data_IF_027471685807
#
_entry.id   IF_027471685807
#
_cell.length_a   1.000
_cell.length_b   1.000
_cell.length_c   1.000
_cell.angle_alpha   90.00
_cell.angle_beta   90.00
_cell.angle_gamma   90.00
#
_symmetry.space_group_name_H-M   'P 1'
#
loop_
_entity.id
_entity.type
_entity.pdbx_description
1 polymer ?
#
# COMPACT_ATOMS: atom_id res chain seq x y z
N UNK A 1 -1.49 2.95 -11.93
CA UNK A 1 -2.06 4.15 -10.51
C UNK A 1 -1.76 3.40 -9.52
N UNK A 2 -1.17 4.15 -8.24
CA UNK A 2 -1.28 3.39 -7.35
C UNK A 2 -2.63 3.37 -6.52
N UNK A 3 -2.99 2.41 -5.25
CA UNK A 3 -3.78 2.53 -4.57
C UNK A 3 -3.40 2.16 -3.29
N UNK A 4 -3.98 2.43 -1.94
CA UNK A 4 -4.14 2.07 -0.79
C UNK A 4 -4.28 1.14 -0.27
N UNK A 5 -3.75 0.00 -0.23
CA UNK A 5 -4.78 -1.13 0.75
C UNK A 5 -4.30 -1.01 1.58
N UNK A 6 -3.93 -0.81 2.44
CA UNK A 6 -4.38 -0.72 4.14
C UNK A 6 -3.85 0.86 4.49
N UNK A 7 -4.50 1.52 5.15
CA UNK A 7 -4.67 2.88 5.64
C UNK A 7 -3.36 2.96 6.65
N UNK A 8 -2.96 3.97 7.01
CA UNK A 8 -2.07 3.71 7.97
C UNK A 8 -2.82 4.59 9.45
N UNK A 9 -2.81 4.09 10.59
CA UNK A 9 -3.33 4.60 11.68
C UNK A 9 -2.32 4.41 12.66
N UNK A 10 -2.43 4.61 14.21
CA UNK A 10 -1.40 4.82 14.79
C UNK A 10 -2.21 4.38 16.27
N UNK A 11 -1.03 3.87 17.46
CA UNK A 11 -1.40 4.10 18.69
C UNK A 11 -0.74 4.69 19.36
N UNK A 12 -0.47 4.78 20.84
CA UNK A 12 0.09 5.44 21.91
C UNK A 12 0.42 4.04 22.34
N UNK A 13 2.31 4.38 22.81
CA UNK A 13 2.73 3.57 23.90
C UNK A 13 3.68 3.85 24.49
N UNK A 14 3.86 3.52 25.88
CA UNK A 14 4.53 3.72 26.39
C UNK A 14 5.82 3.06 26.78
N UNK A 15 7.10 3.63 26.13
CA UNK A 15 8.13 3.51 25.57
C UNK A 15 9.33 3.65 26.70
N UNK A 16 9.98 3.11 27.88
CA UNK A 16 11.02 3.56 28.64
C UNK A 16 10.21 4.85 29.65
N UNK A 17 8.98 4.59 29.70
CA UNK A 17 8.68 6.20 30.65
C UNK A 17 8.13 6.91 29.98
N UNK A 18 8.06 6.75 28.35
CA UNK A 18 7.90 8.27 27.41
C UNK A 18 6.61 7.58 26.66
N UNK A 19 5.89 8.38 26.04
CA UNK A 19 4.81 8.52 25.39
C UNK A 19 5.28 8.12 23.87
N UNK A 20 5.07 7.33 23.15
CA UNK A 20 5.72 6.90 21.61
C UNK A 20 4.85 6.60 20.83
N UNK A 21 4.42 7.18 19.66
CA UNK A 21 2.89 7.26 18.58
C UNK A 21 3.90 5.62 17.41
N UNK A 22 3.01 5.34 17.59
CA UNK A 22 3.21 4.36 16.66
C UNK A 22 2.34 3.79 16.01
N UNK A 23 2.91 4.11 14.57
CA UNK A 23 2.29 4.19 13.36
C UNK A 23 1.87 2.69 12.43
N UNK A 24 0.94 2.21 12.50
CA UNK A 24 0.40 1.00 11.63
C UNK A 24 1.22 1.01 10.04
N UNK A 25 2.17 0.15 9.71
CA UNK A 25 1.72 0.42 8.35
C UNK A 25 0.86 0.63 7.05
N UNK A 26 1.37 1.53 6.05
CA UNK A 26 0.56 1.91 5.32
C UNK A 26 1.37 0.78 4.09
N UNK A 27 -0.07 -0.20 3.45
CA UNK A 27 0.73 -0.91 2.48
C UNK A 27 -0.05 0.11 0.75
N UNK A 28 0.95 0.87 0.18
CA UNK A 28 0.30 1.40 -1.35
C UNK A 28 0.77 -0.21 -2.16
N UNK A 29 -0.20 -0.24 -3.26
CA UNK A 29 0.04 -1.22 -4.21
C UNK A 29 -0.54 -0.64 -5.85
N UNK A 30 0.58 -1.14 -6.40
CA UNK A 30 0.59 -0.99 -7.62
C UNK A 30 0.33 -1.71 -8.67
N UNK A 31 -0.29 -1.74 -9.30
CA UNK A 31 -0.51 -2.78 -10.39
C UNK A 31 -0.67 -2.29 -12.04
N UNK A 32 0.34 -3.05 -12.79
CA UNK A 32 0.55 -2.46 -13.93
C UNK A 32 0.50 -3.75 -15.06
N UNK A 33 -0.36 -4.06 -15.67
CA UNK A 33 -0.40 -4.53 -17.33
C UNK A 33 1.04 -4.80 -17.88
N UNK A 34 1.84 -5.26 -17.61
CA UNK A 34 3.25 -5.11 -19.26
C UNK A 34 2.91 -5.34 -20.06
N UNK A 35 2.24 -6.12 -20.49
CA UNK A 35 2.06 -6.32 -21.58
C UNK A 35 1.01 -4.94 -22.80
N UNK A 36 0.30 -4.40 -21.78
CA UNK A 36 0.01 -3.39 -22.29
C UNK A 36 0.53 -1.84 -22.07
N UNK A 37 0.82 -1.88 -20.62
CA UNK A 37 1.46 -0.36 -20.05
C UNK A 37 0.26 0.25 -19.30
N UNK A 38 -0.89 -0.80 -19.20
CA UNK A 38 -1.84 -0.11 -18.46
C UNK A 38 -1.95 -0.53 -16.62
N UNK A 39 -2.28 0.75 -15.34
CA UNK A 39 -2.65 0.72 -14.72
C UNK A 39 -3.63 0.57 -14.18
N UNK A 40 -3.75 -0.41 -13.17
CA UNK A 40 -5.57 -0.58 -12.70
C UNK A 40 -5.36 0.31 -11.16
N UNK A 41 -6.81 0.53 -10.50
CA UNK A 41 -6.68 1.30 -9.43
C UNK A 41 -7.11 0.67 -8.60
N UNK A 42 -7.67 -0.88 -8.29
CA UNK A 42 -7.69 -1.49 -7.67
C UNK A 42 -7.07 -3.01 -8.12
N UNK A 43 -7.28 -4.09 -7.33
CA UNK A 43 -7.71 -5.53 -7.36
C UNK A 43 -8.72 -5.84 -8.35
N UNK A 44 -10.12 -5.49 -8.04
CA UNK A 44 -11.14 -5.81 -8.75
C UNK A 44 -11.12 -5.17 -10.13
N UNK A 45 -10.49 -3.96 -10.32
CA UNK A 45 -10.17 -3.82 -11.59
C UNK A 45 -9.24 -4.83 -12.71
N UNK A 46 -7.84 -5.16 -12.42
CA UNK A 46 -7.45 -5.86 -12.55
C UNK A 46 -7.77 -7.18 -13.12
N UNK A 47 -8.81 -7.75 -11.61
CA UNK A 47 -9.15 -9.36 -12.14
C UNK A 47 -10.72 -9.02 -13.38
N UNK A 48 -11.10 -8.37 -13.44
CA UNK A 48 -11.86 -7.80 -14.23
C UNK A 48 -11.37 -7.70 -15.95
N UNK A 49 -10.50 -7.16 -15.53
CA UNK A 49 -9.36 -7.42 -16.90
C UNK A 49 -8.86 -8.53 -17.43
N UNK A 50 -8.29 -9.52 -16.71
CA UNK A 50 -8.10 -10.99 -16.60
C UNK A 50 -9.11 -12.07 -17.32
N UNK A 51 -10.61 -11.33 -16.30
CA UNK A 51 -11.59 -12.34 -16.70
C UNK A 51 -12.54 -12.22 -17.96
N UNK A 52 -11.75 -10.91 -18.29
CA UNK A 52 -12.64 -10.63 -20.45
C UNK A 52 -11.82 -10.68 -20.99
N UNK A 53 -12.39 -12.11 -21.69
CA UNK A 53 -11.75 -12.50 -22.79
C UNK A 53 -11.24 -11.82 -24.21
N UNK A 54 -12.17 -10.80 -24.45
CA UNK A 54 -11.82 -9.60 -25.53
C UNK A 54 -10.19 -9.07 -25.20
N UNK A 55 -9.66 -9.12 -23.74
CA UNK A 55 -8.39 -8.23 -23.80
C UNK A 55 -7.74 -9.22 -23.55
N UNK A 56 -8.07 -11.08 -23.76
CA UNK A 56 -6.64 -11.53 -23.47
C UNK A 56 -5.43 -11.74 -22.98
N UNK A 57 -5.86 -10.72 -21.76
CA UNK A 57 -4.84 -10.54 -20.48
C UNK A 57 -4.83 -11.48 -19.35
N UNK A 58 -3.85 -12.16 -19.15
CA UNK A 58 -3.78 -13.36 -17.80
C UNK A 58 -3.09 -12.88 -17.01
N UNK A 59 -3.20 -13.54 -15.71
CA UNK A 59 -2.69 -13.13 -14.40
C UNK A 59 -1.40 -12.88 -14.61
N UNK A 60 -0.47 -13.67 -15.17
CA UNK A 60 0.97 -13.46 -14.85
C UNK A 60 1.55 -11.92 -15.86
N UNK A 61 0.63 -11.14 -16.76
CA UNK A 61 0.80 -9.94 -17.25
C UNK A 61 0.93 -8.93 -16.42
N UNK A 62 0.46 -9.17 -15.32
CA UNK A 62 0.11 -7.90 -14.30
C UNK A 62 1.12 -8.34 -13.38
N UNK A 63 2.06 -7.09 -13.10
CA UNK A 63 3.35 -7.03 -11.76
C UNK A 63 2.23 -6.58 -10.42
N UNK A 64 2.11 -7.06 -9.68
CA UNK A 64 2.46 -5.86 -8.73
C UNK A 64 3.22 -5.71 -7.79
N UNK A 65 3.25 -4.48 -7.27
CA UNK A 65 4.47 -3.73 -6.75
C UNK A 65 3.90 -3.33 -5.26
N UNK A 66 4.60 -3.33 -4.23
CA UNK A 66 3.77 -2.89 -3.37
C UNK A 66 4.76 -1.99 -2.36
N UNK A 67 4.34 -1.29 -1.80
CA UNK A 67 5.41 -0.66 -0.93
C UNK A 67 4.82 -0.13 0.34
N UNK A 68 5.44 -0.56 1.63
CA UNK A 68 5.28 -0.57 2.76
C UNK A 68 5.97 0.87 3.77
N UNK A 69 5.10 1.70 4.51
CA UNK A 69 5.45 2.43 5.02
C UNK A 69 5.69 2.41 6.47
N UNK A 70 6.32 2.68 7.36
CA UNK A 70 6.42 2.27 9.17
C UNK A 70 7.15 3.24 9.68
N UNK A 71 6.64 3.59 10.76
CA UNK A 71 6.98 4.80 11.41
C UNK A 71 6.64 4.79 12.83
N UNK A 72 8.13 5.10 13.61
CA UNK A 72 8.13 5.12 15.08
C UNK A 72 8.26 6.34 15.53
N UNK A 73 6.94 7.02 16.11
CA UNK A 73 7.55 8.92 16.29
C UNK A 73 7.37 9.16 17.97
N UNK A 74 8.10 9.44 18.89
CA UNK A 74 8.03 10.22 20.00
C UNK A 74 6.96 11.08 20.18
N UNK A 75 6.33 11.16 21.26
CA UNK A 75 5.49 12.06 21.69
C UNK A 75 6.04 13.36 22.88
N UNK A 76 5.59 14.45 22.90
CA UNK A 76 6.03 15.31 23.79
C UNK A 76 6.93 16.55 23.46
N UNK A 77 6.84 16.38 21.91
CA UNK A 77 7.66 17.27 21.40
C UNK A 77 9.28 17.66 21.68
N UNK A 78 9.48 16.66 21.98
CA UNK A 78 11.07 16.79 21.96
C UNK A 78 12.07 16.51 20.21
N UNK A 79 10.85 15.91 19.92
CA UNK A 79 11.54 15.26 18.77
C UNK A 79 11.18 15.88 17.52
N UNK A 80 12.40 15.80 16.75
CA UNK A 80 12.15 16.51 15.52
C UNK A 80 11.36 15.90 14.32
N UNK A 81 10.42 15.81 13.83
CA UNK A 81 9.58 14.80 13.03
C UNK A 81 9.10 15.62 11.79
#
# INVERSE_FOLDING_TARGET
>A
MSFIETEASYRIEMINGKPVKIITPQTEVTLTNMKTGQEYNSDAEAMQDVQNPETETVADDIKRDVKVTVEALPLGGSTKL
#
